data_IF_872504352509
#
_entry.id   IF_872504352509
#
_cell.length_a   1.000
_cell.length_b   1.000
_cell.length_c   1.000
_cell.angle_alpha   90.00
_cell.angle_beta   90.00
_cell.angle_gamma   90.00
#
_symmetry.space_group_name_H-M   'P 1'
#
loop_
_entity.id
_entity.type
_entity.pdbx_description
1 polymer ?
#
# COMPACT_ATOMS: atom_id res chain seq x y z
N UNK A 1 -5.80 -20.80 7.16
CA UNK A 1 -6.89 -21.20 8.92
C UNK A 1 -7.62 -19.89 9.14
N UNK A 2 -8.86 -20.09 9.48
CA UNK A 2 -9.58 -18.69 9.57
C UNK A 2 -9.39 -18.41 11.02
N UNK A 3 -8.64 -18.95 12.03
CA UNK A 3 -8.29 -18.54 13.31
C UNK A 3 -7.09 -17.63 13.48
N UNK A 4 -6.27 -17.71 12.41
CA UNK A 4 -5.23 -16.85 12.31
C UNK A 4 -5.52 -15.63 11.49
N UNK A 5 -6.29 -15.89 10.57
CA UNK A 5 -6.50 -14.96 9.62
C UNK A 5 -7.18 -14.08 10.66
N UNK A 6 -8.12 -14.51 11.53
CA UNK A 6 -8.87 -13.65 12.23
C UNK A 6 -8.08 -13.09 13.39
N UNK A 7 -7.34 -13.03 13.81
CA UNK A 7 -6.02 -12.98 14.56
C UNK A 7 -5.16 -12.17 14.04
N UNK A 8 -4.61 -12.35 12.86
CA UNK A 8 -4.08 -10.81 11.64
C UNK A 8 -4.95 -9.82 12.19
N UNK A 9 -6.54 -10.14 11.70
CA UNK A 9 -7.31 -8.75 11.86
C UNK A 9 -7.58 -7.98 12.62
N UNK A 10 -7.58 -9.14 14.20
CA UNK A 10 -7.96 -8.02 15.47
C UNK A 10 -6.49 -8.14 16.40
N UNK A 11 -5.51 -8.55 15.79
CA UNK A 11 -4.39 -8.20 16.80
C UNK A 11 -3.67 -7.54 15.85
N UNK A 12 -3.27 -6.30 15.21
CA UNK A 12 -2.46 -5.55 15.13
C UNK A 12 -1.88 -4.86 16.12
N UNK A 13 -0.41 -4.61 16.49
CA UNK A 13 0.03 -3.93 17.29
C UNK A 13 0.22 -2.70 17.57
N UNK A 14 0.24 -1.74 18.36
CA UNK A 14 0.86 -0.35 18.30
C UNK A 14 1.96 -0.19 17.56
N UNK A 15 1.98 1.04 16.09
CA UNK A 15 2.83 1.25 15.19
C UNK A 15 4.00 1.51 16.41
N UNK A 16 5.59 1.30 16.13
CA UNK A 16 6.46 1.93 16.52
C UNK A 16 7.27 2.53 15.47
N UNK A 17 6.65 3.61 15.33
CA UNK A 17 6.51 4.94 14.62
C UNK A 17 7.89 5.45 14.65
N UNK A 18 8.49 5.69 13.31
CA UNK A 18 9.99 6.68 13.56
C UNK A 18 10.05 7.24 12.22
N UNK A 19 11.29 8.23 11.66
CA UNK A 19 11.04 8.83 10.65
C UNK A 19 12.21 8.39 10.01
N UNK A 20 11.65 7.51 9.07
CA UNK A 20 12.51 7.49 7.68
C UNK A 20 12.49 7.73 5.97
N UNK A 21 13.36 7.66 5.47
CA UNK A 21 12.97 8.00 3.73
C UNK A 21 12.38 6.47 3.40
N UNK A 22 11.66 7.10 2.48
CA UNK A 22 10.75 6.06 1.36
C UNK A 22 11.64 5.48 0.33
N UNK A 23 13.27 6.17 0.29
CA UNK A 23 14.06 5.75 -0.87
C UNK A 23 14.23 4.14 0.14
N UNK A 24 15.01 4.28 0.68
CA UNK A 24 15.32 3.11 1.54
C UNK A 24 14.05 1.85 1.46
N UNK A 25 13.02 2.04 1.87
CA UNK A 25 11.87 1.14 1.82
C UNK A 25 11.52 0.93 0.57
N UNK A 26 11.64 1.68 -0.79
CA UNK A 26 10.90 1.43 -2.00
C UNK A 26 12.84 0.49 -2.28
N UNK A 27 13.69 0.64 -2.23
CA UNK A 27 14.82 -0.11 -2.64
C UNK A 27 14.85 -1.44 -1.85
N UNK A 28 14.51 -2.02 -0.84
CA UNK A 28 14.17 -3.52 -0.69
C UNK A 28 12.88 -3.90 -1.20
N UNK A 29 12.04 -3.69 -1.48
CA UNK A 29 10.81 -4.12 -2.10
C UNK A 29 11.41 -3.95 -3.70
N UNK A 30 11.78 -2.96 -4.42
CA UNK A 30 12.34 -3.83 -5.56
C UNK A 30 13.44 -4.65 -5.78
N UNK A 31 13.67 -4.66 -4.44
CA UNK A 31 14.73 -6.20 -4.40
C UNK A 31 13.80 -7.40 -4.25
N UNK A 32 12.74 -7.60 -4.34
CA UNK A 32 12.22 -9.10 -4.14
C UNK A 32 11.25 -9.28 -5.44
N UNK A 33 11.50 -7.81 -6.31
CA UNK A 33 10.43 -7.99 -7.60
C UNK A 33 11.47 -7.54 -8.60
N UNK A 34 12.24 -8.57 -9.07
CA UNK A 34 13.33 -8.30 -10.22
C UNK A 34 12.95 -8.27 -11.52
N UNK A 35 13.48 -7.56 -12.81
CA UNK A 35 12.95 -7.70 -13.64
C UNK A 35 12.83 -9.18 -14.91
N UNK A 36 11.80 -8.96 -14.85
CA UNK A 36 10.96 -9.63 -15.90
C UNK A 36 9.67 -9.43 -16.59
N UNK A 37 8.35 -10.41 -16.61
CA UNK A 37 7.36 -10.46 -17.42
C UNK A 37 6.80 -9.15 -17.08
N UNK A 38 6.83 -8.56 -15.67
CA UNK A 38 6.00 -7.47 -15.56
C UNK A 38 7.17 -6.24 -15.30
N UNK A 39 6.61 -4.97 -15.55
CA UNK A 39 7.63 -4.01 -15.41
C UNK A 39 7.12 -3.59 -14.07
N UNK A 40 7.82 -3.13 -13.37
CA UNK A 40 7.81 -2.64 -11.77
C UNK A 40 8.84 -0.95 -11.86
N UNK A 41 7.31 -0.05 -11.44
CA UNK A 41 8.81 1.32 -11.36
C UNK A 41 8.31 1.62 -10.15
N UNK A 42 9.37 2.16 -9.76
CA UNK A 42 9.75 2.64 -8.32
C UNK A 42 10.13 4.05 -8.25
N UNK A 43 9.37 5.12 -7.94
CA UNK A 43 9.67 6.71 -7.84
C UNK A 43 9.01 7.60 -6.33
N UNK A 44 10.13 8.50 -5.99
CA UNK A 44 10.36 9.51 -4.89
C UNK A 44 10.45 10.76 -4.99
N UNK A 45 9.51 11.18 -4.89
CA UNK A 45 9.31 12.85 -5.36
C UNK A 45 8.96 13.90 -4.23
N UNK A 46 9.88 14.66 -3.68
CA UNK A 46 11.27 14.39 -3.24
C UNK A 46 11.93 13.17 -2.98
N UNK A 47 13.39 13.31 -3.91
CA UNK A 47 13.93 11.63 -3.51
C UNK A 47 14.00 11.72 -1.88
N UNK A 48 14.27 12.67 -1.29
CA UNK A 48 14.52 12.74 0.00
C UNK A 48 13.23 12.62 1.17
N UNK A 49 12.08 12.24 0.15
CA UNK A 49 10.56 12.25 1.09
C UNK A 49 11.12 11.16 2.06
N UNK A 50 10.88 11.76 3.72
CA UNK A 50 10.23 11.19 4.79
C UNK A 50 9.04 10.71 4.56
N UNK A 51 8.56 9.49 5.65
CA UNK A 51 7.46 9.24 6.40
C UNK A 51 7.54 8.96 7.72
N UNK A 52 6.85 9.21 8.53
CA UNK A 52 6.45 9.05 10.13
C UNK A 52 5.72 7.52 10.51
N UNK A 53 6.10 6.47 10.19
CA UNK A 53 5.64 5.31 10.30
C UNK A 53 6.12 4.04 10.89
N UNK A 54 5.50 2.99 11.33
CA UNK A 54 6.45 1.66 11.88
C UNK A 54 6.55 1.09 10.31
N UNK A 55 8.20 0.84 10.16
CA UNK A 55 8.72 0.50 8.71
C UNK A 55 8.20 -0.90 8.29
N UNK A 56 8.38 -1.84 9.41
CA UNK A 56 7.77 -2.92 8.73
C UNK A 56 7.04 -3.03 8.57
N UNK A 57 5.64 -2.37 9.07
CA UNK A 57 4.46 -2.36 8.61
C UNK A 57 3.70 -1.83 7.72
N UNK A 58 4.21 -0.91 7.64
CA UNK A 58 4.31 -0.13 6.07
C UNK A 58 4.58 -1.11 5.27
N UNK A 59 5.51 -1.44 5.05
CA UNK A 59 6.67 -2.42 4.45
C UNK A 59 5.48 -3.68 3.60
N UNK A 60 4.62 -4.21 4.88
CA UNK A 60 3.77 -5.69 4.94
C UNK A 60 2.52 -4.65 4.13
N UNK A 61 2.28 -3.55 4.06
CA UNK A 61 0.99 -2.88 3.42
C UNK A 61 1.62 -2.88 1.92
N UNK A 62 2.58 -2.44 1.52
CA UNK A 62 3.07 -2.29 0.33
C UNK A 62 3.34 -3.72 -0.28
N UNK A 63 3.60 -4.64 0.36
CA UNK A 63 4.07 -6.53 -0.28
C UNK A 63 2.66 -6.81 -0.34
N UNK A 64 1.13 -6.83 0.39
CA UNK A 64 -0.05 -7.09 -0.11
C UNK A 64 -0.62 -5.97 -0.62
N UNK A 65 -0.24 -4.89 -1.33
CA UNK A 65 -1.02 -4.36 -2.42
C UNK A 65 -0.30 -4.56 -3.65
N UNK A 66 1.20 -4.73 -3.66
CA UNK A 66 2.05 -5.35 -4.81
C UNK A 66 1.40 -6.67 -5.55
N UNK A 67 1.62 -7.81 -4.09
CA UNK A 67 0.69 -9.05 -4.57
C UNK A 67 -0.62 -9.09 -4.96
N UNK A 68 -1.46 -7.80 -4.61
CA UNK A 68 -2.78 -7.79 -5.60
C UNK A 68 -2.56 -7.54 -7.00
N UNK A 69 -1.37 -6.46 -7.05
CA UNK A 69 -1.40 -6.09 -8.54
C UNK A 69 -1.02 -6.89 -9.60
N UNK A 70 0.24 -7.75 -8.71
CA UNK A 70 0.35 -8.75 -9.60
C UNK A 70 -0.05 -9.30 -10.29
N UNK A 71 -1.16 -9.67 -9.21
CA UNK A 71 -2.20 -10.79 -9.64
C UNK A 71 -3.18 -10.63 -10.75
N UNK A 72 -3.55 -9.15 -10.60
CA UNK A 72 -4.43 -8.29 -11.38
C UNK A 72 -3.58 -8.04 -12.54
N UNK A 73 -2.61 -8.37 -13.10
CA UNK A 73 -2.39 -7.25 -14.44
C UNK A 73 -0.96 -9.08 -14.48
N UNK A 74 -0.98 -9.92 -14.32
CA UNK A 74 -0.27 -10.88 -14.90
C UNK A 74 -0.40 -11.49 -16.15
N UNK A 75 -1.59 -11.87 -16.41
CA UNK A 75 -2.23 -11.82 -17.82
C UNK A 75 -2.49 -11.09 -18.49
N UNK A 76 -2.24 -9.78 -18.30
CA UNK A 76 -2.27 -8.65 -19.63
C UNK A 76 -0.85 -8.87 -20.17
N UNK A 77 -1.35 -8.51 -21.72
CA UNK A 77 -0.09 -8.58 -23.02
C UNK A 77 1.00 -7.42 -22.00
N UNK A 78 1.19 -6.42 -21.80
CA UNK A 78 2.02 -5.54 -21.08
C UNK A 78 1.78 -5.04 -19.38
N UNK A 79 2.17 -6.28 -18.84
CA UNK A 79 1.70 -6.00 -17.51
C UNK A 79 2.13 -4.93 -16.92
N UNK A 80 2.20 -3.94 -15.86
CA UNK A 80 2.81 -2.72 -15.28
C UNK A 80 2.46 -2.44 -14.27
N UNK A 81 3.75 -2.22 -12.57
CA UNK A 81 3.09 -1.68 -11.81
C UNK A 81 3.69 -1.08 -11.28
N UNK A 82 3.13 -0.08 -10.86
CA UNK A 82 4.20 1.59 -10.85
C UNK A 82 3.53 1.58 -9.33
N UNK A 83 5.05 2.27 -8.48
CA UNK A 83 4.91 2.63 -7.08
C UNK A 83 5.54 3.85 -6.85
N UNK A 84 4.71 4.73 -6.20
CA UNK A 84 5.29 6.18 -6.74
C UNK A 84 4.49 6.82 -4.64
N UNK A 85 6.30 7.31 -4.68
CA UNK A 85 5.62 8.58 -3.29
C UNK A 85 6.21 9.65 -3.32
N UNK A 86 4.99 10.80 -3.03
CA UNK A 86 5.36 11.99 -3.31
C UNK A 86 4.90 12.96 -2.29
N UNK A 87 4.29 14.33 -2.13
CA UNK A 87 3.20 14.78 -1.26
C UNK A 87 2.18 15.55 -2.25
N UNK A 88 1.23 15.68 -1.60
CA UNK A 88 -0.04 16.37 -2.14
C UNK A 88 -0.46 16.80 -1.15
N UNK A 89 -0.90 18.38 -1.35
CA UNK A 89 -0.94 19.31 -0.63
C UNK A 89 -0.17 19.32 0.69
N UNK A 90 1.49 18.85 0.72
CA UNK A 90 1.75 18.65 1.58
C UNK A 90 1.88 17.25 3.15
N UNK A 91 0.67 16.22 2.57
CA UNK A 91 0.91 15.29 2.99
C UNK A 91 1.64 14.09 2.09
N UNK A 92 2.12 13.28 2.70
CA UNK A 92 3.58 12.15 1.96
C UNK A 92 2.18 11.59 1.46
N UNK A 93 2.39 10.93 0.44
CA UNK A 93 1.33 9.45 -0.47
C UNK A 93 2.30 8.52 -1.19
N UNK A 94 1.89 7.59 -0.88
CA UNK A 94 2.45 6.40 -1.65
C UNK A 94 1.01 6.00 -2.44
N UNK A 95 1.47 5.54 -3.96
CA UNK A 95 0.41 4.68 -4.69
C UNK A 95 1.23 3.81 -5.35
N UNK A 96 -0.12 2.76 -5.35
CA UNK A 96 0.64 1.23 -6.07
C UNK A 96 -0.62 1.40 -7.15
N UNK A 97 -0.26 1.20 -8.14
CA UNK A 97 -1.17 1.58 -9.59
C UNK A 97 -0.56 0.15 -10.55
N UNK A 98 -1.74 -0.74 -11.20
CA UNK A 98 -1.72 -1.56 -11.91
C UNK A 98 -2.33 -1.15 -13.39
N UNK A 99 -1.59 -2.34 -14.26
CA UNK A 99 -2.96 -1.88 -15.53
C UNK A 99 -3.78 -3.67 -15.68
N UNK A 100 -3.55 -4.05 -14.69
CA UNK A 100 -4.76 -5.33 -14.59
C UNK A 100 -6.38 -5.22 -14.84
N UNK A 101 -7.06 -6.20 -14.45
CA UNK A 101 -8.56 -6.34 -14.85
C UNK A 101 -9.35 -4.92 -14.43
N UNK A 102 -8.50 -4.65 -12.85
CA UNK A 102 -9.45 -3.44 -12.46
C UNK A 102 -10.65 -4.17 -11.39
N UNK A 103 -11.18 -3.85 -10.82
CA UNK A 103 -12.81 -4.02 -9.68
C UNK A 103 -13.70 -3.52 -10.45
N UNK A 104 -14.90 -5.28 -10.53
CA UNK A 104 -16.12 -4.88 -10.70
C UNK A 104 -16.92 -4.08 -9.96
N UNK A 105 -17.46 -2.90 -10.71
CA UNK A 105 -18.25 -1.77 -9.70
C UNK A 105 -19.06 -2.93 -8.80
N UNK A 106 -19.43 -3.25 -8.48
CA UNK A 106 -20.16 -4.18 -7.37
C UNK A 106 -19.11 -5.02 -6.31
N UNK A 107 -17.93 -4.68 -6.61
CA UNK A 107 -17.31 -5.45 -5.64
C UNK A 107 -16.52 -4.09 -4.33
N UNK A 108 -16.61 -2.93 -5.63
CA UNK A 108 -15.94 -1.45 -4.82
C UNK A 108 -15.78 -1.06 -3.75
N UNK A 109 -16.90 -1.01 -3.18
CA UNK A 109 -17.57 -0.99 -1.49
C UNK A 109 -17.45 -2.01 -0.83
N UNK A 110 -17.04 -3.56 -1.10
CA UNK A 110 -16.30 -4.25 -0.68
C UNK A 110 -14.92 -4.99 -0.33
N UNK A 111 -14.64 -3.73 -0.75
CA UNK A 111 -12.69 -4.20 -0.97
C UNK A 111 -12.04 -4.66 -0.06
N UNK A 112 -12.35 -3.86 1.52
CA UNK A 112 -12.03 -3.59 2.52
C UNK A 112 -12.69 -4.36 3.49
N UNK A 113 -14.22 -4.97 2.62
CA UNK A 113 -14.50 -5.85 3.66
C UNK A 113 -13.83 -7.11 4.20
N UNK A 114 -13.13 -7.31 6.01
CA UNK A 114 -12.97 -8.89 6.39
C UNK A 114 -13.84 -9.76 5.56
N UNK A 115 -12.92 -11.23 4.84
CA UNK A 115 -13.32 -11.83 4.35
C UNK A 115 -13.76 -11.81 3.12
N UNK A 116 -13.68 -11.22 2.40
CA UNK A 116 -14.47 -10.83 1.18
C UNK A 116 -13.31 -11.18 0.20
N UNK A 117 -13.44 -11.71 -0.82
CA UNK A 117 -12.54 -11.53 -2.31
C UNK A 117 -12.99 -12.71 -3.20
N UNK A 118 -13.11 -11.84 -4.53
CA UNK A 118 -13.08 -12.39 -5.58
C UNK A 118 -12.23 -13.24 -6.43
N UNK A 119 -11.48 -13.94 -5.25
CA UNK A 119 -9.79 -14.50 -6.04
C UNK A 119 -10.79 -15.96 -5.34
N UNK A 120 -10.00 -17.06 -6.00
CA UNK A 120 -10.05 -18.49 -5.42
C UNK A 120 -8.94 -18.78 -4.90
N UNK A 121 -9.33 -19.20 -3.27
CA UNK A 121 -8.07 -19.86 -2.34
C UNK A 121 -7.74 -18.19 -1.99
N UNK A 122 -8.61 -16.74 -1.97
CA UNK A 122 -8.10 -16.12 -0.91
C UNK A 122 -8.54 -15.94 0.06
N UNK A 123 -7.63 -15.10 1.40
CA UNK A 123 -8.31 -14.96 2.92
C UNK A 123 -9.50 -14.07 2.99
N UNK A 124 -9.10 -12.65 1.50
CA UNK A 124 -10.16 -11.79 2.28
C UNK A 124 -9.73 -10.77 2.83
N UNK A 125 -8.57 -10.50 3.89
CA UNK A 125 -8.26 -9.82 5.09
C UNK A 125 -7.18 -9.35 4.37
N UNK A 126 -6.54 -9.42 3.15
CA UNK A 126 -5.26 -8.63 2.84
C UNK A 126 -5.09 -7.18 3.27
N UNK A 127 -6.78 -6.41 2.56
CA UNK A 127 -6.87 -5.03 2.06
C UNK A 127 -7.26 -4.61 3.69
N UNK A 128 -8.41 -5.45 4.51
CA UNK A 128 -8.67 -4.77 5.86
C UNK A 128 -7.60 -4.89 6.24
N UNK A 129 -6.51 -5.44 6.69
CA UNK A 129 -5.45 -5.32 7.66
C UNK A 129 -4.46 -4.02 6.96
N UNK A 130 -4.08 -4.13 5.72
CA UNK A 130 -3.84 -2.81 5.07
C UNK A 130 -4.58 -1.83 5.83
N UNK A 131 -5.89 -1.84 5.36
CA UNK A 131 -6.97 -0.59 6.13
C UNK A 131 -6.32 -0.21 7.93
N UNK A 132 -6.20 -1.33 8.45
CA UNK A 132 -6.41 -0.94 9.90
C UNK A 132 -5.03 -0.58 10.48
N UNK A 133 -3.82 -1.37 9.67
CA UNK A 133 -2.39 -0.67 10.04
C UNK A 133 -2.53 0.92 9.70
N UNK A 134 -2.76 1.38 8.41
CA UNK A 134 -3.16 2.72 8.10
C UNK A 134 -3.71 3.45 8.92
N UNK A 135 -5.24 3.10 9.30
CA UNK A 135 -5.60 3.56 10.72
C UNK A 135 -5.14 3.96 11.89
N UNK A 136 -4.12 2.72 12.19
CA UNK A 136 -2.92 2.96 13.47
C UNK A 136 -2.34 3.95 13.51
N UNK A 137 -2.05 4.32 12.11
CA UNK A 137 -1.22 5.68 11.98
C UNK A 137 -1.56 6.65 11.53
N UNK A 138 -3.04 7.10 11.80
CA UNK A 138 -3.68 7.96 12.25
C UNK A 138 -3.53 8.17 10.28
N UNK A 139 -3.55 7.71 9.49
CA UNK A 139 -3.49 7.71 7.75
C UNK A 139 -5.09 6.94 7.52
N UNK A 140 -4.61 6.92 6.01
CA UNK A 140 -5.89 6.09 5.24
C UNK A 140 -5.45 5.40 4.10
N UNK A 141 -6.42 4.45 3.50
CA UNK A 141 -6.26 3.65 2.38
C UNK A 141 -7.22 3.87 1.44
N UNK A 142 -6.90 3.97 0.29
CA UNK A 142 -8.41 4.44 -0.59
C UNK A 142 -7.87 3.93 -2.35
N UNK A 143 -9.07 3.78 -2.72
CA UNK A 143 -9.53 2.94 -4.06
C UNK A 143 -9.84 3.42 -5.19
N UNK A 144 -9.52 3.38 -6.13
CA UNK A 144 -9.61 3.83 -7.34
C UNK A 144 -9.10 2.69 -8.42
N UNK A 145 -10.43 2.54 -9.21
CA UNK A 145 -10.25 1.36 -9.86
C UNK A 145 -11.35 1.43 -11.51
N UNK A 146 -10.76 0.93 -12.36
CA UNK A 146 -11.63 0.95 -13.50
C UNK A 146 -11.67 0.09 -14.04
N UNK A 147 -12.75 -1.06 -14.44
CA UNK A 147 -13.00 -2.52 -14.84
C UNK A 147 -12.08 -2.06 -16.52
N UNK A 148 -10.91 -3.59 -16.04
CA UNK A 148 -10.39 -3.83 -17.31
C UNK A 148 -9.61 -2.66 -18.02
N UNK A 149 -9.08 -2.01 -16.91
CA UNK A 149 -8.09 -0.63 -17.07
C UNK A 149 -7.08 -0.42 -16.20
N UNK A 150 -7.77 -1.05 -14.99
CA UNK A 150 -6.75 -0.92 -13.72
C UNK A 150 -7.16 -0.40 -12.32
N UNK A 151 -5.98 -0.46 -11.25
CA UNK A 151 -6.25 -0.20 -10.19
C UNK A 151 -5.46 0.54 -9.62
N UNK A 152 -6.08 1.33 -8.79
CA UNK A 152 -4.67 2.78 -8.16
C UNK A 152 -4.87 2.53 -6.42
N UNK A 153 -4.54 1.91 -5.68
CA UNK A 153 -4.46 2.04 -4.30
C UNK A 153 -3.75 3.04 -3.93
N UNK A 154 -4.02 4.35 -3.29
CA UNK A 154 -3.24 5.44 -2.32
C UNK A 154 -3.41 5.21 -0.69
N UNK A 155 -2.19 5.59 -0.48
CA UNK A 155 -1.87 5.58 0.96
C UNK A 155 -1.48 6.66 1.67
N UNK A 156 -2.46 7.59 2.49
CA UNK A 156 -2.20 8.91 2.89
C UNK A 156 -1.71 8.71 4.54
N UNK A 157 -1.18 9.63 4.32
CA UNK A 157 0.10 9.73 5.50
C UNK A 157 -0.47 11.45 6.50
N UNK A 158 -0.40 10.85 8.14
CA UNK A 158 -0.93 12.30 8.39
C UNK A 158 0.36 13.04 8.02
N UNK A 159 0.30 14.50 8.37
CA UNK A 159 1.31 15.50 8.25
C UNK A 159 2.34 15.83 8.90
N UNK A 160 3.49 15.66 9.12
CA UNK A 160 4.89 15.84 9.83
C UNK A 160 4.99 16.87 10.21
N UNK A 161 4.27 18.36 9.82
CA UNK A 161 4.71 19.67 10.61
C UNK A 161 4.56 19.59 11.96
N UNK A 162 3.81 18.99 12.53
CA UNK A 162 4.31 19.13 14.47
C UNK A 162 5.43 18.54 14.56
N UNK A 163 5.58 17.29 14.16
CA UNK A 163 7.19 16.63 13.77
C UNK A 163 8.34 17.34 14.23
N UNK A 164 8.51 18.04 12.43
CA UNK A 164 9.38 19.04 12.27
C UNK A 164 9.43 20.20 12.99
N UNK A 165 8.40 20.77 13.56
CA UNK A 165 8.39 22.09 14.39
C UNK A 165 8.84 21.43 15.97
N UNK A 166 8.86 20.52 16.90
CA UNK A 166 9.62 19.80 17.75
C UNK A 166 10.95 19.82 17.40
N UNK A 167 11.44 19.05 16.50
CA UNK A 167 12.80 19.08 16.18
C UNK A 167 13.28 20.14 16.02
N UNK A 168 12.77 21.26 15.65
CA UNK A 168 13.44 22.90 15.46
C UNK A 168 13.61 23.69 16.44
N UNK A 169 13.20 23.13 17.82
CA UNK A 169 12.60 24.16 18.71
C UNK A 169 14.05 23.47 19.68
N UNK A 170 14.64 22.66 19.52
CA UNK A 170 16.03 22.36 20.34
C UNK A 170 17.22 22.50 20.11
#
# INVERSE_FOLDING_TARGET
>A
DFVENYRKLTRIPIPMQQLFPVSSLFDDLRGLYPAGAISFSFSVRPVDLRIYADRAMIEQVLINLLKNAVEACQERSYPEVRVNAFRREGVPVITVSDNGYGIVPEAMDKVFVPFFTTKQGGSGIGLSVCRQIMNRHGGSISVISEEEKGTTFTLQFPQTRVLYGRDIGQ
#
